data_IF_548014926446
#
_entry.id   IF_548014926446
#
_cell.length_a   1.000
_cell.length_b   1.000
_cell.length_c   1.000
_cell.angle_alpha   90.00
_cell.angle_beta   90.00
_cell.angle_gamma   90.00
#
_symmetry.space_group_name_H-M   'P 1'
#
loop_
_entity.id
_entity.type
_entity.pdbx_description
1 polymer ?
#
# COMPACT_ATOMS: atom_id res chain seq x y z
N UNK A 1 3.74 -14.26 -3.88
CA UNK A 1 3.85 -12.94 -4.12
C UNK A 1 4.36 -11.87 -3.72
N UNK A 2 5.49 -11.05 -3.91
CA UNK A 2 5.47 -9.91 -3.22
C UNK A 2 4.64 -8.22 -3.79
N UNK A 3 4.92 -7.14 -2.85
CA UNK A 3 3.74 -6.24 -3.22
C UNK A 3 4.78 -5.54 -4.66
N UNK A 4 6.00 -5.63 -4.97
CA UNK A 4 6.24 -5.40 -5.77
C UNK A 4 5.96 -5.61 -7.42
N UNK A 5 6.27 -7.41 -7.31
CA UNK A 5 5.50 -8.07 -7.98
C UNK A 5 4.00 -7.86 -8.48
N UNK A 6 3.47 -7.58 -7.34
CA UNK A 6 2.18 -7.43 -7.41
C UNK A 6 1.53 -6.12 -8.19
N UNK A 7 1.86 -5.08 -8.16
CA UNK A 7 2.52 -3.75 -8.76
C UNK A 7 2.77 -3.40 -10.28
N UNK A 8 3.95 -4.08 -10.44
CA UNK A 8 4.59 -5.06 -11.81
C UNK A 8 3.48 -5.30 -12.46
N UNK A 9 2.86 -6.51 -11.92
CA UNK A 9 1.62 -7.37 -12.36
C UNK A 9 0.18 -6.63 -12.59
N UNK A 10 0.17 -6.04 -11.87
CA UNK A 10 -1.61 -5.71 -12.14
C UNK A 10 -1.37 -4.01 -12.29
N UNK A 11 -0.83 -2.99 -12.26
CA UNK A 11 -0.89 -1.98 -12.62
C UNK A 11 0.62 -1.25 -13.65
N UNK A 12 1.28 -2.55 -14.12
CA UNK A 12 1.90 -2.45 -15.22
C UNK A 12 2.97 -1.43 -14.88
N UNK A 13 3.80 -1.15 -13.83
CA UNK A 13 4.47 -0.02 -13.26
C UNK A 13 5.94 -0.48 -13.70
N UNK A 14 6.74 0.08 -14.06
CA UNK A 14 8.10 -0.04 -14.17
C UNK A 14 8.76 0.24 -12.71
N UNK A 15 10.28 0.18 -12.56
CA UNK A 15 11.03 0.03 -11.66
C UNK A 15 11.11 0.85 -10.72
N UNK A 16 11.49 1.90 -11.44
CA UNK A 16 11.78 3.87 -10.68
C UNK A 16 10.31 3.61 -9.91
N UNK A 17 9.38 3.57 -10.47
CA UNK A 17 7.46 3.56 -9.44
C UNK A 17 7.43 2.36 -8.79
N UNK A 18 7.58 1.27 -8.99
CA UNK A 18 7.75 0.20 -7.63
C UNK A 18 8.44 0.63 -6.52
N UNK A 19 9.41 1.29 -7.11
CA UNK A 19 10.71 1.68 -5.84
C UNK A 19 9.88 2.34 -4.88
N UNK A 20 9.47 3.73 -5.41
CA UNK A 20 8.60 4.55 -5.21
C UNK A 20 7.54 4.27 -4.09
N UNK A 21 6.40 3.34 -4.86
CA UNK A 21 5.64 2.52 -3.77
C UNK A 21 6.22 1.86 -2.97
N UNK A 22 7.04 1.47 -2.64
CA UNK A 22 7.91 0.45 -1.66
C UNK A 22 8.22 1.32 -0.68
N UNK A 23 8.89 2.46 -1.15
CA UNK A 23 9.65 3.54 -0.01
C UNK A 23 8.61 4.30 0.57
N UNK A 24 7.18 4.39 0.10
CA UNK A 24 5.87 4.96 0.73
C UNK A 24 5.81 4.31 1.49
N UNK A 25 5.07 2.74 1.22
CA UNK A 25 4.87 1.94 2.29
C UNK A 25 5.92 1.71 3.38
N UNK A 26 7.26 1.30 2.93
CA UNK A 26 7.93 1.33 4.57
C UNK A 26 8.01 2.73 5.10
N UNK A 27 7.68 3.99 4.86
CA UNK A 27 7.57 5.22 5.48
C UNK A 27 6.38 4.93 6.36
N UNK A 28 5.42 4.45 5.91
CA UNK A 28 3.45 4.09 6.81
C UNK A 28 4.16 3.03 8.02
N UNK A 29 4.49 2.26 7.53
CA UNK A 29 5.00 1.05 8.19
C UNK A 29 6.24 1.75 9.57
N UNK A 30 6.82 2.36 9.47
CA UNK A 30 7.79 2.72 10.43
C UNK A 30 7.51 3.68 11.18
N UNK A 31 6.24 4.57 10.78
CA UNK A 31 5.66 5.32 11.64
C UNK A 31 3.85 4.69 12.71
N UNK A 32 4.05 3.41 12.41
CA UNK A 32 2.96 2.29 12.39
C UNK A 32 1.48 2.92 12.22
N UNK A 33 1.08 2.98 11.03
CA UNK A 33 -0.07 3.71 10.79
C UNK A 33 -0.86 2.59 9.95
N UNK A 34 -0.33 1.26 9.70
CA UNK A 34 -1.44 0.66 9.73
C UNK A 34 -0.88 -0.69 10.33
N UNK A 35 -1.92 -1.28 10.75
CA UNK A 35 -2.14 -2.49 11.82
C UNK A 35 -2.74 -3.84 11.15
N UNK A 36 -2.76 -3.88 9.84
CA UNK A 36 -3.30 -5.39 9.30
C UNK A 36 -4.61 -4.83 8.58
N UNK A 37 -5.32 -3.93 8.61
CA UNK A 37 -6.32 -3.64 8.03
C UNK A 37 -6.47 -3.88 6.75
N UNK A 38 -8.08 -4.61 6.56
CA UNK A 38 -7.85 -5.25 5.12
C UNK A 38 -8.94 -4.46 4.01
N UNK A 39 -9.13 -3.08 4.39
CA UNK A 39 -10.07 -2.29 4.44
C UNK A 39 -9.66 -1.05 4.07
N UNK A 40 -10.19 0.08 3.43
CA UNK A 40 -9.49 1.69 3.42
C UNK A 40 -10.37 2.00 4.25
N UNK A 41 -10.38 2.57 5.25
CA UNK A 41 -11.47 3.26 6.16
C UNK A 41 -11.16 4.47 6.07
N UNK A 42 -12.09 5.18 6.28
CA UNK A 42 -11.90 7.16 6.44
C UNK A 42 -10.82 7.33 7.48
N UNK A 43 -11.08 6.56 8.74
CA UNK A 43 -9.74 6.86 9.50
C UNK A 43 -8.74 6.77 9.07
N UNK A 44 -8.33 5.24 8.61
CA UNK A 44 -7.08 5.28 8.10
C UNK A 44 -5.93 6.01 7.38
N UNK A 45 -6.87 6.37 6.63
CA UNK A 45 -7.02 7.54 5.34
C UNK A 45 -6.39 8.89 6.27
N UNK A 46 -7.25 9.55 7.05
CA UNK A 46 -6.87 10.81 7.46
C UNK A 46 -5.57 10.64 8.50
N UNK A 47 -5.59 9.53 8.73
CA UNK A 47 -4.24 9.14 9.61
C UNK A 47 -2.96 9.05 8.32
N UNK A 48 -3.50 8.67 7.76
CA UNK A 48 -1.93 9.10 6.41
C UNK A 48 -1.96 10.49 5.82
N UNK A 49 -3.39 10.84 5.69
CA UNK A 49 -3.10 12.25 5.21
C UNK A 49 -2.72 13.13 6.24
N UNK A 50 -2.61 13.50 7.44
CA UNK A 50 -2.94 13.97 8.58
C UNK A 50 -0.90 14.02 8.73
N UNK A 51 -0.48 12.88 8.60
CA UNK A 51 1.11 12.59 8.65
C UNK A 51 1.85 12.69 6.63
N UNK A 52 1.47 12.66 5.94
CA UNK A 52 1.67 13.15 5.09
C UNK A 52 1.07 14.24 3.93
N UNK A 53 0.93 15.34 4.38
CA UNK A 53 -0.09 16.42 3.62
C UNK A 53 -0.14 16.82 2.49
N UNK A 54 1.18 16.57 2.09
CA UNK A 54 1.80 16.87 0.87
C UNK A 54 1.92 15.96 -0.02
N UNK A 55 1.80 14.87 0.13
CA UNK A 55 1.81 13.78 -1.12
C UNK A 55 0.74 12.49 -0.59
N UNK A 56 0.20 13.04 -2.05
CA UNK A 56 -1.42 11.85 -1.68
C UNK A 56 -1.03 10.83 -2.63
N UNK A 57 0.50 10.46 -2.95
CA UNK A 57 0.88 9.05 -3.18
C UNK A 57 0.84 7.95 -2.16
N UNK A 58 0.75 8.65 -0.53
CA UNK A 58 1.08 7.79 0.74
C UNK A 58 -0.08 6.98 0.86
N UNK A 59 -1.08 7.87 0.57
CA UNK A 59 -2.56 7.31 0.35
C UNK A 59 -3.00 6.25 -0.69
N UNK A 60 -2.51 6.40 -1.78
CA UNK A 60 -2.80 5.69 -3.14
C UNK A 60 -1.69 4.23 -2.64
N UNK A 61 -0.66 4.63 -1.87
CA UNK A 61 0.31 3.41 -1.84
C UNK A 61 -0.43 2.17 -0.91
N UNK A 62 -1.17 3.10 0.07
CA UNK A 62 -1.96 2.13 1.47
C UNK A 62 -2.96 1.39 0.60
N UNK A 63 -4.04 2.28 -0.22
CA UNK A 63 -4.87 1.88 -1.16
C UNK A 63 -4.80 0.26 -2.01
N UNK A 64 -3.32 0.59 -2.56
CA UNK A 64 -2.69 -0.67 -3.38
C UNK A 64 -2.28 -1.49 -2.50
N UNK A 65 -1.60 -1.51 -1.18
CA UNK A 65 -1.00 -2.49 -0.10
C UNK A 65 -2.17 -3.25 -0.02
N UNK A 66 -3.60 -2.76 1.07
CA UNK A 66 -4.52 -3.22 1.32
C UNK A 66 -5.10 -4.16 -0.22
N UNK A 67 -5.22 -3.86 -1.38
CA UNK A 67 -6.01 -4.64 -2.66
C UNK A 67 -4.83 -5.73 -2.77
N UNK A 68 -3.38 -5.87 -2.09
CA UNK A 68 -2.41 -6.80 -2.19
C UNK A 68 -2.65 -7.52 -1.16
N UNK A 69 -3.18 -7.39 -0.06
CA UNK A 69 -3.22 -8.04 0.87
C UNK A 69 -4.26 -9.34 0.99
N UNK A 70 -5.26 -8.33 0.44
CA UNK A 70 -6.75 -8.84 0.18
C UNK A 70 -6.53 -10.36 -0.95
N UNK A 71 -5.95 -9.61 -2.39
CA UNK A 71 -5.73 -10.81 -3.05
C UNK A 71 -4.54 -11.76 -2.94
N UNK A 72 -4.06 -11.99 -1.96
CA UNK A 72 -2.73 -12.63 -1.67
C UNK A 72 -3.39 -13.99 -0.49
N UNK A 73 -4.07 -13.57 0.42
CA UNK A 73 -5.10 -14.24 1.34
C UNK A 73 -6.15 -14.60 0.07
N UNK A 74 -6.53 -14.23 -0.75
CA UNK A 74 -7.35 -15.37 -1.81
C UNK A 74 -6.75 -16.24 -2.54
N UNK A 75 -5.39 -15.88 -2.64
CA UNK A 75 -4.83 -17.08 -3.17
C UNK A 75 -4.10 -18.31 -2.23
N UNK A 76 -3.77 -17.72 -1.07
CA UNK A 76 -3.41 -18.55 0.03
C UNK A 76 -4.65 -19.69 0.58
N UNK A 77 -5.63 -19.41 0.04
CA UNK A 77 -6.93 -20.39 0.81
C UNK A 77 -7.56 -21.20 -0.96
N UNK A 78 -6.50 -21.23 -1.97
CA UNK A 78 -6.93 -22.27 -2.83
C UNK A 78 -5.28 -23.24 -3.18
#
# INVERSE_FOLDING_TARGET
>A
MEFGDFLRKNYHLGDKSVKDYISRWNGILNKGLYNGETELTPSLIASVDREYPEDSHYRLTLKRYIEFQNKRELWDIQ
#
